data_IF_771820418493
#
_entry.id   IF_771820418493
#
_cell.length_a   1.000
_cell.length_b   1.000
_cell.length_c   1.000
_cell.angle_alpha   90.00
_cell.angle_beta   90.00
_cell.angle_gamma   90.00
#
_symmetry.space_group_name_H-M   'P 1'
#
loop_
_entity.id
_entity.type
_entity.pdbx_description
1 polymer ?
#
# COMPACT_ATOMS: atom_id res chain seq x y z
N UNK A 1 -37.47 -24.71 -47.83
CA UNK A 1 -36.33 -24.78 -48.25
C UNK A 1 -35.17 -25.50 -47.46
N UNK A 2 -34.84 -26.00 -47.87
CA UNK A 2 -33.65 -26.80 -47.21
C UNK A 2 -32.59 -26.07 -47.65
N UNK A 3 -31.59 -25.74 -46.39
CA UNK A 3 -30.54 -24.87 -45.73
C UNK A 3 -29.43 -26.09 -46.47
N UNK A 4 -28.21 -25.79 -46.86
CA UNK A 4 -27.10 -26.92 -47.13
C UNK A 4 -25.82 -26.24 -46.41
N UNK A 5 -25.39 -26.75 -44.71
CA UNK A 5 -24.36 -26.38 -44.31
C UNK A 5 -22.94 -26.31 -45.12
N UNK A 6 -22.71 -24.74 -45.27
CA UNK A 6 -21.50 -24.53 -45.98
C UNK A 6 -20.04 -25.25 -45.42
N UNK A 7 -19.62 -24.61 -43.83
CA UNK A 7 -18.42 -24.52 -43.33
C UNK A 7 -19.11 -24.58 -42.01
N UNK A 8 -18.13 -25.44 -41.13
CA UNK A 8 -18.13 -24.98 -39.48
C UNK A 8 -16.80 -24.37 -39.06
N UNK A 9 -16.98 -23.20 -38.84
CA UNK A 9 -16.19 -22.12 -37.92
C UNK A 9 -15.70 -22.79 -36.40
N UNK A 10 -14.97 -23.51 -35.83
CA UNK A 10 -14.58 -23.62 -34.05
C UNK A 10 -13.95 -22.23 -34.15
N UNK A 11 -14.63 -21.72 -33.09
CA UNK A 11 -14.02 -20.76 -32.61
C UNK A 11 -13.78 -20.76 -30.67
N UNK A 12 -12.39 -20.34 -30.33
CA UNK A 12 -12.01 -20.77 -28.81
C UNK A 12 -12.33 -19.23 -27.98
N UNK A 13 -13.41 -18.95 -27.26
CA UNK A 13 -13.50 -17.83 -26.23
C UNK A 13 -13.06 -18.07 -24.60
N UNK A 14 -12.29 -17.17 -24.30
CA UNK A 14 -12.11 -17.45 -23.28
C UNK A 14 -12.86 -16.35 -22.45
N UNK A 15 -13.41 -16.99 -21.06
CA UNK A 15 -13.86 -15.75 -19.84
C UNK A 15 -12.94 -15.33 -19.73
N UNK A 16 -12.94 -13.37 -19.24
CA UNK A 16 -12.10 -12.58 -19.21
C UNK A 16 -12.43 -12.55 -17.28
N UNK A 17 -11.09 -12.42 -16.33
CA UNK A 17 -11.32 -12.26 -14.86
C UNK A 17 -12.29 -11.14 -14.85
N UNK A 18 -12.67 -10.92 -13.21
CA UNK A 18 -13.38 -9.64 -13.30
C UNK A 18 -12.26 -8.42 -13.23
N UNK A 19 -12.75 -7.27 -13.31
CA UNK A 19 -12.28 -5.92 -13.46
C UNK A 19 -11.62 -5.78 -12.17
N UNK A 20 -10.22 -5.12 -12.18
CA UNK A 20 -9.74 -4.17 -11.21
C UNK A 20 -11.03 -2.90 -10.26
N UNK A 21 -11.56 -3.08 -9.10
CA UNK A 21 -11.97 -2.32 -8.89
C UNK A 21 -11.62 -0.58 -8.87
N UNK A 22 -12.84 -0.04 -8.95
CA UNK A 22 -12.35 1.73 -9.05
C UNK A 22 -13.09 2.19 -8.12
N UNK A 23 -12.78 3.72 -7.80
CA UNK A 23 -13.48 4.00 -6.69
C UNK A 23 -14.67 4.06 -6.51
N UNK A 24 -15.53 3.41 -7.21
CA UNK A 24 -16.92 4.11 -7.46
C UNK A 24 -17.37 2.10 -7.11
N UNK A 25 -16.91 1.53 -7.90
CA UNK A 25 -17.26 0.28 -8.05
C UNK A 25 -16.68 -0.36 -6.36
N UNK A 26 -15.76 0.12 -5.88
CA UNK A 26 -15.73 -0.13 -4.51
C UNK A 26 -16.32 0.33 -3.16
N UNK A 27 -16.63 1.08 -3.80
CA UNK A 27 -17.97 1.95 -2.97
C UNK A 27 -19.11 1.00 -2.74
N UNK A 28 -19.30 1.04 -4.40
CA UNK A 28 -21.18 0.09 -4.47
C UNK A 28 -20.85 -0.83 -3.65
N UNK A 29 -19.70 -2.03 -3.64
CA UNK A 29 -19.09 -3.17 -3.21
C UNK A 29 -19.43 -2.78 -1.42
N UNK A 30 -18.75 -2.02 -1.12
CA UNK A 30 -18.89 -1.49 0.46
C UNK A 30 -20.04 -1.18 1.00
N UNK A 31 -21.16 -0.34 -0.10
CA UNK A 31 -22.47 -0.77 0.74
C UNK A 31 -23.66 -1.79 0.79
N UNK A 32 -23.32 -2.62 -0.54
CA UNK A 32 -23.93 -3.50 -0.84
C UNK A 32 -23.57 -4.73 0.47
N UNK A 33 -22.20 -4.81 1.03
CA UNK A 33 -21.71 -5.44 1.96
C UNK A 33 -22.72 -4.59 3.41
N UNK A 34 -23.11 -3.73 3.48
CA UNK A 34 -23.19 -2.57 5.09
C UNK A 34 -22.11 -2.36 5.50
N UNK A 35 -20.91 -2.30 4.54
CA UNK A 35 -19.86 -1.95 5.42
C UNK A 35 -19.42 -0.57 5.24
N UNK A 36 -19.12 0.30 6.58
CA UNK A 36 -18.96 1.85 6.15
C UNK A 36 -19.88 2.62 6.18
N UNK A 37 -20.05 3.83 6.08
CA UNK A 37 -20.82 4.98 5.90
C UNK A 37 -20.80 5.85 4.89
N UNK A 38 -21.44 6.56 4.43
CA UNK A 38 -21.33 7.99 3.78
C UNK A 38 -19.85 8.41 4.12
N UNK A 39 -19.72 9.07 5.35
CA UNK A 39 -18.38 9.57 5.91
C UNK A 39 -17.15 9.05 5.88
N UNK A 40 -17.43 7.75 5.74
CA UNK A 40 -16.42 6.69 6.24
C UNK A 40 -15.57 6.45 4.51
N UNK A 41 -16.06 6.53 3.44
CA UNK A 41 -15.78 6.19 2.23
C UNK A 41 -14.85 6.48 1.78
N UNK A 42 -15.01 8.30 1.73
CA UNK A 42 -13.60 8.82 0.91
C UNK A 42 -12.19 9.04 2.23
N UNK A 43 -12.60 8.89 3.62
CA UNK A 43 -11.42 8.83 4.86
C UNK A 43 -10.75 7.44 4.16
N UNK A 44 -11.65 5.95 4.06
CA UNK A 44 -10.76 4.52 3.70
C UNK A 44 -10.45 4.73 2.43
N UNK A 45 -10.49 4.93 1.37
CA UNK A 45 -9.76 5.42 0.48
C UNK A 45 -8.79 5.96 0.38
N UNK A 46 -9.03 7.37 1.19
CA UNK A 46 -7.65 8.13 1.16
C UNK A 46 -6.24 7.12 2.11
N UNK A 47 -7.27 6.49 3.28
CA UNK A 47 -6.31 5.98 4.24
C UNK A 47 -5.73 4.22 3.06
N UNK A 48 -6.02 3.91 1.68
CA UNK A 48 -5.21 2.64 1.69
C UNK A 48 -4.49 3.46 0.52
N UNK A 49 -4.79 4.80 -0.37
CA UNK A 49 -3.79 5.46 -1.30
C UNK A 49 -2.66 6.23 -0.60
N UNK A 50 -2.86 6.54 0.86
CA UNK A 50 -1.80 7.50 1.72
C UNK A 50 -0.61 6.21 2.09
N UNK A 51 -1.22 5.24 2.80
CA UNK A 51 -0.16 3.70 3.12
C UNK A 51 0.40 3.26 1.91
N UNK A 52 -0.07 3.30 0.54
CA UNK A 52 0.08 2.60 -0.21
C UNK A 52 0.04 1.13 -0.44
N UNK A 53 -1.25 0.59 0.22
CA UNK A 53 -1.71 -0.55 0.47
C UNK A 53 -1.88 -0.91 -1.33
N UNK A 54 -2.76 0.53 -1.85
CA UNK A 54 -3.13 0.19 -3.35
C UNK A 54 -2.55 1.20 -4.08
N UNK A 55 -2.35 1.40 -5.43
CA UNK A 55 -2.35 2.73 -6.32
C UNK A 55 -3.12 2.97 -7.08
N UNK A 56 -3.35 3.51 -7.59
CA UNK A 56 -4.54 4.16 -8.59
C UNK A 56 -4.05 4.20 -10.00
N UNK A 57 -4.13 3.49 -10.81
CA UNK A 57 -3.96 4.03 -12.46
C UNK A 57 -5.13 3.09 -13.18
N UNK A 58 -5.39 3.99 -14.21
CA UNK A 58 -6.15 4.31 -15.37
C UNK A 58 -8.23 4.32 -14.01
N UNK A 59 -8.12 5.08 -13.33
CA UNK A 59 -8.89 4.69 -12.61
C UNK A 59 -9.32 3.53 -11.70
N UNK A 60 -8.77 2.72 -12.02
CA UNK A 60 -8.59 1.38 -11.19
C UNK A 60 -7.02 1.19 -10.23
N UNK A 61 -7.91 0.55 -9.28
CA UNK A 61 -6.71 -0.03 -7.40
C UNK A 61 -6.13 -1.42 -8.50
N UNK A 62 -4.70 -1.03 -8.09
CA UNK A 62 -3.73 -2.31 -8.05
C UNK A 62 -2.97 -2.73 -6.65
N UNK A 63 -3.42 -3.32 -6.25
CA UNK A 63 -2.94 -3.79 -4.69
C UNK A 63 -1.14 -3.68 -4.86
N UNK A 64 -0.61 -3.28 -3.63
CA UNK A 64 0.87 -3.13 -3.50
C UNK A 64 1.04 -4.45 -2.82
N UNK A 65 2.45 -4.98 -2.76
CA UNK A 65 3.08 -5.52 -2.12
C UNK A 65 3.11 -5.56 -0.68
N UNK A 66 3.01 -4.14 -0.22
CA UNK A 66 2.69 -4.12 1.46
C UNK A 66 1.55 -3.72 1.64
N UNK A 67 0.01 -3.95 1.03
CA UNK A 67 -0.75 -3.81 0.61
C UNK A 67 -1.07 -5.57 1.57
N UNK A 68 -0.76 -6.41 -0.02
CA UNK A 68 -0.93 -8.03 0.10
C UNK A 68 -0.31 -8.25 1.43
N UNK A 69 0.92 -8.11 1.90
CA UNK A 69 1.69 -9.05 2.77
C UNK A 69 0.48 -8.28 4.55
N UNK A 70 0.29 -7.47 4.23
CA UNK A 70 -0.83 -6.37 5.31
C UNK A 70 -1.91 -7.43 5.74
N UNK A 71 -2.60 -7.75 4.17
CA UNK A 71 -3.65 -8.17 4.19
C UNK A 71 -3.89 -9.58 4.89
N UNK A 72 -2.84 -10.55 4.45
CA UNK A 72 -2.58 -11.66 4.27
C UNK A 72 -1.80 -11.90 5.91
N UNK A 73 -1.30 -11.30 6.50
CA UNK A 73 -1.07 -11.43 7.69
C UNK A 73 -2.42 -11.13 8.83
N UNK A 74 -3.11 -9.82 7.92
CA UNK A 74 -4.60 -9.36 9.03
C UNK A 74 -5.65 -10.60 9.03
N UNK A 75 -5.34 -11.26 7.89
CA UNK A 75 -6.74 -12.45 7.82
C UNK A 75 -6.00 -13.84 8.75
N UNK A 76 -4.54 -14.14 8.75
CA UNK A 76 -3.86 -14.99 8.96
C UNK A 76 -4.10 -14.94 11.00
N UNK A 77 -3.94 -13.62 11.42
CA UNK A 77 -3.94 -13.94 13.16
C UNK A 77 -5.12 -12.97 13.35
N UNK A 78 -6.59 -12.50 13.04
CA UNK A 78 -7.67 -12.09 13.09
C UNK A 78 -8.67 -12.09 11.92
N UNK A 79 -8.90 -13.31 11.87
CA UNK A 79 -9.51 -14.00 10.67
C UNK A 79 -11.00 -13.14 11.24
N UNK A 80 -11.73 -13.54 12.66
CA UNK A 80 -12.88 -12.64 13.08
C UNK A 80 -13.41 -11.72 12.46
N UNK A 81 -11.95 -10.72 12.66
CA UNK A 81 -12.14 -9.18 12.27
C UNK A 81 -12.01 -8.88 11.05
N UNK A 82 -11.58 -9.56 10.23
CA UNK A 82 -11.24 -9.59 8.66
C UNK A 82 -12.19 -10.36 8.29
N UNK A 83 -13.56 -10.66 8.49
CA UNK A 83 -14.65 -10.73 8.20
C UNK A 83 -15.72 -9.70 7.83
N UNK A 84 -16.19 -9.88 6.51
CA UNK A 84 -17.23 -9.11 6.03
C UNK A 84 -18.57 -8.56 7.26
N UNK A 85 -19.33 -10.11 7.59
CA UNK A 85 -20.10 -9.75 8.29
C UNK A 85 -20.05 -9.11 9.35
N UNK A 86 -18.58 -9.53 10.35
CA UNK A 86 -18.29 -8.90 11.26
C UNK A 86 -18.05 -7.28 11.59
N UNK A 87 -17.64 -6.89 10.46
CA UNK A 87 -17.82 -5.45 10.17
C UNK A 87 -19.34 -4.67 9.68
N UNK A 88 -19.90 -5.60 9.07
CA UNK A 88 -21.10 -5.00 8.45
C UNK A 88 -22.25 -5.26 10.17
N UNK A 89 -22.09 -6.19 10.75
CA UNK A 89 -22.90 -6.36 12.03
C UNK A 89 -22.17 -5.05 13.23
N UNK A 90 -20.61 -4.61 12.93
CA UNK A 90 -20.16 -3.38 14.05
C UNK A 90 -21.04 -2.31 13.48
N UNK A 91 -21.20 -1.94 12.37
CA UNK A 91 -21.82 -0.68 11.79
C UNK A 91 -22.92 -0.65 12.02
N UNK A 92 -23.88 -1.76 11.85
CA UNK A 92 -25.43 -2.06 12.77
C UNK A 92 -25.53 -1.56 13.82
N UNK A 93 -24.79 -2.05 15.22
CA UNK A 93 -24.51 -2.15 16.26
C UNK A 93 -23.89 -0.50 16.72
N UNK A 94 -23.55 0.31 16.12
CA UNK A 94 -23.10 1.71 16.35
C UNK A 94 -24.31 1.94 16.03
N UNK A 95 -25.42 1.74 14.28
CA UNK A 95 -26.47 2.54 14.63
C UNK A 95 -27.05 2.48 16.15
N UNK A 96 -28.08 0.91 15.83
CA UNK A 96 -28.71 0.44 16.77
C UNK A 96 -28.21 2.05 18.66
N UNK A 97 -26.83 1.97 18.57
CA UNK A 97 -26.48 2.66 19.79
C UNK A 97 -26.89 3.98 19.40
N UNK A 98 -26.26 5.04 18.08
CA UNK A 98 -27.22 5.91 17.98
C UNK A 98 -28.70 6.33 18.08
N UNK A 99 -29.75 5.24 17.60
CA UNK A 99 -30.95 5.22 18.01
C UNK A 99 -31.09 5.04 19.38
N UNK A 100 -30.57 5.20 20.52
CA UNK A 100 -30.44 4.56 21.89
C UNK A 100 -31.40 3.30 22.20
N UNK A 101 -31.14 2.44 20.97
CA UNK A 101 -31.36 1.04 21.24
C UNK A 101 -30.38 -0.51 22.15
N UNK A 102 -29.15 0.45 22.15
CA UNK A 102 -27.98 -0.39 22.74
C UNK A 102 -27.41 0.31 23.39
N UNK A 103 -26.74 -0.43 24.68
CA UNK A 103 -25.67 0.25 24.95
C UNK A 103 -24.00 -0.02 24.79
N UNK A 104 -23.83 1.63 24.41
CA UNK A 104 -22.20 1.68 24.12
C UNK A 104 -21.19 0.74 24.76
N UNK A 105 -21.22 0.40 25.64
CA UNK A 105 -20.49 -0.10 26.61
C UNK A 105 -20.12 -1.42 26.84
N UNK A 106 -21.18 -2.20 26.47
CA UNK A 106 -21.46 -3.43 26.11
C UNK A 106 -21.00 -3.87 24.73
N UNK A 107 -21.31 -3.15 23.82
CA UNK A 107 -20.74 -3.15 22.25
C UNK A 107 -18.99 -3.61 22.66
N UNK A 108 -18.71 -2.53 23.03
CA UNK A 108 -17.54 -2.27 23.55
C UNK A 108 -16.62 -3.22 24.14
N UNK A 109 -17.31 -3.86 25.04
CA UNK A 109 -17.00 -5.04 26.24
C UNK A 109 -16.95 -6.01 25.11
N UNK A 110 -17.93 -6.47 24.65
CA UNK A 110 -18.26 -7.81 23.87
C UNK A 110 -17.30 -7.60 22.92
N UNK A 111 -16.58 -6.95 21.98
CA UNK A 111 -15.76 -6.74 20.92
C UNK A 111 -14.55 -6.47 21.28
N UNK A 112 -13.87 -5.58 22.68
CA UNK A 112 -12.48 -5.19 22.88
C UNK A 112 -12.02 -7.15 24.18
N UNK A 113 -13.01 -8.04 24.52
CA UNK A 113 -12.40 -8.85 25.35
C UNK A 113 -11.77 -9.77 23.96
N UNK A 114 -12.24 -10.59 23.05
CA UNK A 114 -11.62 -11.39 21.95
C UNK A 114 -10.90 -10.86 21.68
N UNK A 115 -10.83 -9.40 20.91
CA UNK A 115 -9.88 -8.71 20.57
C UNK A 115 -8.20 -8.86 21.11
N UNK A 116 -8.60 -8.29 22.70
CA UNK A 116 -7.33 -8.12 23.02
C UNK A 116 -6.65 -9.68 23.34
N UNK A 117 -7.27 -10.89 23.17
CA UNK A 117 -6.87 -12.35 23.68
C UNK A 117 -5.93 -12.14 22.21
N UNK A 118 -6.95 -12.66 20.83
CA UNK A 118 -6.13 -12.43 19.95
C UNK A 118 -5.23 -11.67 19.50
N UNK A 119 -4.94 -10.31 20.00
CA UNK A 119 -3.98 -9.74 19.79
C UNK A 119 -2.76 -9.76 20.32
N UNK A 120 -3.09 -10.60 21.96
CA UNK A 120 -2.09 -11.21 22.82
C UNK A 120 -1.39 -12.38 22.04
N UNK A 121 -2.30 -13.11 21.08
CA UNK A 121 -1.42 -14.43 20.49
C UNK A 121 -1.04 -13.85 19.03
N UNK A 122 -1.69 -13.07 18.66
CA UNK A 122 -0.79 -12.29 17.39
C UNK A 122 0.75 -11.89 17.37
N UNK A 123 0.76 -11.36 18.82
CA UNK A 123 2.03 -10.46 19.44
C UNK A 123 3.40 -11.69 19.69
N UNK A 124 2.79 -12.57 20.48
CA UNK A 124 3.36 -14.30 20.34
C UNK A 124 3.91 -14.47 19.16
N UNK A 125 3.08 -14.82 18.31
CA UNK A 125 3.59 -15.96 17.28
C UNK A 125 3.50 -15.23 15.53
N UNK A 126 3.23 -13.79 16.08
CA UNK A 126 3.69 -13.14 14.44
C UNK A 126 4.32 -13.14 14.36
N UNK A 127 5.09 -13.53 12.71
CA UNK A 127 6.33 -14.20 12.47
C UNK A 127 6.69 -12.45 11.85
N UNK A 128 8.09 -11.87 12.58
CA UNK A 128 8.48 -10.53 11.95
C UNK A 128 8.85 -11.12 10.47
N UNK A 129 8.78 -10.25 9.40
CA UNK A 129 9.44 -9.94 8.30
C UNK A 129 10.59 -10.11 7.96
N UNK A 130 11.69 -11.19 7.92
CA UNK A 130 12.88 -10.96 7.95
C UNK A 130 13.54 -10.24 6.88
N UNK A 131 14.67 -9.42 7.10
CA UNK A 131 14.89 -9.29 6.18
C UNK A 131 15.75 -9.67 4.90
N UNK A 132 15.25 -9.82 4.16
CA UNK A 132 16.35 -10.79 2.94
C UNK A 132 18.02 -10.06 2.64
N UNK A 133 18.80 -10.98 2.69
CA UNK A 133 19.93 -10.27 2.69
C UNK A 133 20.11 -10.60 1.14
N UNK A 134 21.22 -9.25 0.94
CA UNK A 134 21.93 -9.04 -0.19
C UNK A 134 23.50 -9.21 -0.70
N UNK A 135 24.24 -9.30 -1.63
CA UNK A 135 25.54 -9.33 -1.99
C UNK A 135 25.90 -7.64 -1.73
N UNK A 136 24.80 -6.82 -1.16
CA UNK A 136 25.29 -5.09 -1.60
C UNK A 136 26.17 -4.87 -0.44
N UNK A 137 27.09 -4.26 -0.42
CA UNK A 137 28.12 -3.68 1.07
C UNK A 137 27.44 -2.47 0.72
N UNK A 138 27.19 -1.61 2.37
CA UNK A 138 27.19 -0.63 2.33
C UNK A 138 28.51 0.20 2.23
N UNK A 139 28.30 2.00 1.28
CA UNK A 139 29.21 2.35 1.30
C UNK A 139 30.02 2.86 2.30
N UNK A 140 29.20 3.10 3.22
CA UNK A 140 29.57 4.24 4.96
C UNK A 140 30.36 3.18 5.79
N UNK A 141 29.95 1.68 5.79
CA UNK A 141 30.50 1.36 7.13
C UNK A 141 30.65 -0.23 6.42
N UNK A 142 30.95 -0.56 5.18
CA UNK A 142 31.32 -1.87 4.58
C UNK A 142 30.42 -3.17 4.90
N UNK A 143 29.70 -3.04 5.72
CA UNK A 143 28.38 -4.04 6.45
C UNK A 143 27.51 -4.92 4.66
N UNK A 144 27.12 -5.62 4.74
CA UNK A 144 26.12 -6.38 4.10
C UNK A 144 24.79 -5.37 4.22
N UNK A 145 24.07 -5.48 3.29
CA UNK A 145 22.89 -4.97 3.24
C UNK A 145 21.57 -5.63 2.91
N UNK A 146 20.94 -5.39 3.36
CA UNK A 146 19.77 -6.10 3.63
C UNK A 146 18.40 -5.07 3.04
N UNK A 147 17.14 -5.72 2.25
CA UNK A 147 16.31 -5.55 1.27
C UNK A 147 15.27 -5.35 2.70
N UNK A 148 14.54 -4.35 2.75
CA UNK A 148 13.75 -3.95 4.11
C UNK A 148 12.13 -3.80 3.14
N UNK A 149 11.13 -3.60 3.50
CA UNK A 149 9.74 -2.66 3.30
C UNK A 149 9.37 -2.05 4.21
N UNK A 150 9.09 -0.52 3.52
CA UNK A 150 9.44 0.52 4.22
C UNK A 150 7.60 1.32 3.54
N UNK A 151 7.02 1.90 4.53
CA UNK A 151 6.16 3.11 3.86
C UNK A 151 5.91 3.34 2.34
N UNK A 152 6.86 3.51 1.71
CA UNK A 152 7.57 3.78 0.86
C UNK A 152 8.28 2.53 -0.42
N UNK A 153 7.67 1.42 0.16
CA UNK A 153 7.92 0.36 -0.91
C UNK A 153 9.15 -0.68 -0.51
N UNK A 154 9.97 -1.49 -0.94
CA UNK A 154 11.50 -1.84 -0.97
C UNK A 154 12.53 -1.26 -0.78
N UNK A 155 13.78 -1.01 -0.10
CA UNK A 155 14.48 -0.40 0.60
C UNK A 155 15.92 -0.95 0.63
N UNK A 156 16.86 -0.87 0.05
CA UNK A 156 18.49 -1.34 0.72
C UNK A 156 18.57 -0.62 2.40
N UNK A 157 18.34 -1.25 3.21
CA UNK A 157 19.24 -1.09 4.48
C UNK A 157 20.32 -1.44 5.02
N UNK A 158 21.33 -0.89 5.67
CA UNK A 158 22.50 -1.31 6.12
C UNK A 158 22.22 -2.58 7.04
N UNK A 159 22.66 -3.47 7.27
CA UNK A 159 22.16 -4.55 8.38
C UNK A 159 23.03 -3.76 9.91
N UNK A 160 24.24 -3.20 9.87
CA UNK A 160 24.49 -2.36 10.86
C UNK A 160 23.87 -1.36 11.96
N UNK A 161 22.44 -0.95 11.42
CA UNK A 161 21.48 -0.29 12.35
C UNK A 161 21.03 -0.78 13.43
N UNK A 162 21.02 -0.18 14.57
CA UNK A 162 21.29 1.60 14.51
C UNK A 162 22.62 2.20 14.09
N UNK A 163 23.62 1.39 14.58
CA UNK A 163 24.98 2.33 14.01
C UNK A 163 25.35 3.30 12.34
N UNK A 164 24.48 2.43 11.81
CA UNK A 164 25.16 2.88 10.55
C UNK A 164 22.92 2.43 10.03
N UNK A 165 23.11 4.08 9.33
CA UNK A 165 21.52 4.83 8.60
C UNK A 165 21.15 4.59 7.35
N UNK A 166 22.56 4.08 6.79
CA UNK A 166 22.14 4.59 5.24
C UNK A 166 21.34 3.61 4.78
N UNK A 167 21.19 3.97 3.47
CA UNK A 167 19.36 3.60 2.86
C UNK A 167 19.64 3.53 1.68
N UNK A 168 19.47 3.17 0.33
CA UNK A 168 18.98 3.16 -0.94
C UNK A 168 17.38 2.66 -0.96
N UNK A 169 16.44 3.33 -1.59
CA UNK A 169 15.43 3.17 -2.28
C UNK A 169 15.70 2.20 -4.03
N UNK A 170 14.75 1.28 -3.55
CA UNK A 170 14.63 0.54 -4.89
C UNK A 170 13.04 0.79 -5.46
N UNK A 171 13.48 0.52 -6.79
CA UNK A 171 12.44 0.38 -7.95
C UNK A 171 11.51 -0.33 -7.53
N UNK A 172 9.90 -0.85 -8.15
CA UNK A 172 9.30 -2.17 -8.10
C UNK A 172 10.11 -3.40 -8.87
N UNK A 173 11.28 -3.59 -9.68
CA UNK A 173 11.83 -4.20 -10.19
C UNK A 173 12.85 -4.85 -9.10
N UNK A 174 13.38 -4.28 -8.44
CA UNK A 174 14.52 -4.26 -7.33
C UNK A 174 15.75 -4.19 -7.36
N UNK A 175 15.74 -2.99 -8.98
CA UNK A 175 16.74 -2.25 -9.02
C UNK A 175 16.96 -0.93 -8.06
N UNK A 176 18.75 -0.46 -7.81
CA UNK A 176 19.09 0.18 -6.86
C UNK A 176 18.34 1.70 -7.84
N UNK A 177 16.96 2.73 -7.11
CA UNK A 177 17.20 3.94 -7.83
C UNK A 177 18.82 4.87 -7.30
N UNK A 178 19.61 4.98 -8.51
CA UNK A 178 20.28 5.82 -7.76
C UNK A 178 20.34 7.37 -8.03
N UNK A 179 20.79 8.05 -7.30
CA UNK A 179 20.62 9.91 -7.42
C UNK A 179 21.21 9.95 -8.59
N UNK A 180 20.77 10.43 -9.40
CA UNK A 180 21.22 11.03 -10.60
C UNK A 180 21.80 12.28 -10.69
N UNK A 181 22.85 12.70 -10.39
CA UNK A 181 23.60 14.25 -10.85
C UNK A 181 22.84 15.01 -11.65
N UNK A 182 22.39 15.91 -12.30
CA UNK A 182 21.72 17.01 -13.49
C UNK A 182 22.98 17.89 -13.51
N UNK A 183 22.96 18.12 -14.51
CA UNK A 183 23.43 19.51 -15.45
C UNK A 183 23.06 20.93 -14.65
N UNK A 184 21.67 20.59 -14.30
CA UNK A 184 20.78 21.94 -13.67
C UNK A 184 21.20 22.57 -12.53
N UNK A 185 21.37 23.74 -12.13
CA UNK A 185 22.20 24.31 -11.10
C UNK A 185 20.59 24.50 -10.21
N UNK A 186 20.80 24.93 -9.08
CA UNK A 186 19.98 25.49 -8.02
C UNK A 186 19.41 26.60 -8.12
N UNK A 187 18.62 27.60 -8.53
CA UNK A 187 18.49 28.78 -8.54
C UNK A 187 18.45 29.70 -7.00
N UNK A 188 18.24 28.97 -5.90
CA UNK A 188 18.04 29.32 -4.36
C UNK A 188 19.75 29.20 -4.19
N UNK A 189 21.01 28.68 -4.14
CA UNK A 189 22.35 28.18 -3.96
C UNK A 189 23.06 27.92 -4.71
N UNK A 190 23.15 27.74 -6.09
CA UNK A 190 23.86 27.20 -6.97
C UNK A 190 24.11 25.81 -7.00
N UNK A 191 23.92 25.02 -6.14
CA UNK A 191 24.77 23.79 -6.24
C UNK A 191 23.91 22.37 -7.01
N UNK A 192 24.11 21.76 -7.70
CA UNK A 192 23.93 20.65 -8.66
C UNK A 192 22.23 20.30 -8.15
N UNK A 193 21.17 20.24 -8.91
CA UNK A 193 20.30 19.17 -9.11
C UNK A 193 20.17 18.07 -8.47
N UNK A 194 19.77 17.21 -8.37
CA UNK A 194 19.55 15.95 -8.29
C UNK A 194 18.52 15.38 -8.20
N UNK A 195 18.02 14.26 -9.09
CA UNK A 195 16.89 13.51 -9.63
C UNK A 195 16.42 12.68 -8.21
N UNK A 196 15.57 13.41 -7.49
CA UNK A 196 14.97 11.68 -6.16
C UNK A 196 13.30 11.59 -6.69
N UNK A 197 13.02 10.43 -6.10
CA UNK A 197 11.23 10.20 -6.24
C UNK A 197 10.79 10.32 -4.77
N UNK A 198 9.72 11.20 -5.71
CA UNK A 198 8.62 11.25 -4.30
C UNK A 198 7.38 10.56 -4.25
N UNK A 199 6.32 11.30 -3.79
CA UNK A 199 5.16 10.99 -3.84
C UNK A 199 4.00 10.76 -4.96
N UNK A 200 4.59 11.64 -6.00
CA UNK A 200 4.27 11.82 -7.46
C UNK A 200 5.13 11.47 -8.62
N UNK A 201 6.49 10.76 -8.34
CA UNK A 201 7.14 10.37 -9.49
C UNK A 201 8.80 11.06 -9.43
N UNK A 202 9.19 10.79 -10.53
CA UNK A 202 10.31 11.59 -10.29
C UNK A 202 10.66 13.29 -9.90
N UNK A 203 11.70 13.72 -9.18
CA UNK A 203 11.58 15.24 -9.14
C UNK A 203 12.78 15.90 -8.66
N UNK A 204 13.41 16.81 -8.96
CA UNK A 204 14.52 17.52 -9.03
C UNK A 204 14.21 17.92 -7.70
N UNK A 205 16.02 17.83 -6.85
CA UNK A 205 15.78 18.03 -5.73
C UNK A 205 17.65 19.26 -5.62
N UNK A 206 17.59 19.81 -4.62
CA UNK A 206 18.61 20.58 -4.65
C UNK A 206 19.62 19.28 -3.63
N UNK A 207 21.13 19.34 -4.18
CA UNK A 207 22.25 18.16 -3.68
C UNK A 207 22.26 18.94 -2.04
N UNK A 208 21.97 20.26 -1.99
CA UNK A 208 22.45 20.98 -0.40
C UNK A 208 21.30 20.62 0.21
N UNK A 209 20.46 19.92 0.39
CA UNK A 209 19.40 18.86 1.82
C UNK A 209 20.00 19.18 2.46
N UNK A 210 19.97 19.39 3.88
CA UNK A 210 18.46 19.99 4.30
C UNK A 210 19.01 21.82 4.42
N UNK A 211 19.93 21.88 3.95
CA UNK A 211 20.13 23.56 3.98
C UNK A 211 19.68 23.96 2.98
N UNK A 212 19.46 23.81 2.02
CA UNK A 212 18.33 24.05 0.94
C UNK A 212 17.45 23.25 0.49
N UNK A 213 15.92 23.99 0.60
CA UNK A 213 15.01 22.79 0.34
C UNK A 213 14.25 23.35 -1.05
N UNK A 214 14.83 23.48 -2.28
CA UNK A 214 14.46 24.07 -3.36
C UNK A 214 14.43 22.67 -3.58
N UNK A 215 13.09 22.31 -5.05
CA UNK A 215 12.52 21.57 -5.62
C UNK A 215 12.24 22.00 -7.19
N UNK A 216 12.16 20.92 -7.79
CA UNK A 216 11.47 21.48 -8.88
C UNK A 216 10.95 20.39 -9.92
N UNK A 217 9.68 20.21 -10.35
CA UNK A 217 8.75 19.22 -11.02
C UNK A 217 9.78 18.50 -12.63
N UNK A 218 9.97 17.92 -12.47
CA UNK A 218 10.12 16.96 -13.72
C UNK A 218 8.57 16.98 -14.73
N UNK A 219 8.68 17.62 -15.92
CA UNK A 219 7.51 17.83 -16.93
C UNK A 219 7.74 16.08 -17.39
N UNK A 220 6.31 15.22 -16.84
CA UNK A 220 6.17 13.97 -17.94
C UNK A 220 6.51 14.30 -19.22
N UNK A 221 7.51 13.24 -19.87
CA UNK A 221 7.52 13.35 -21.21
C UNK A 221 6.33 12.78 -21.64
N UNK A 222 5.19 13.10 -22.72
CA UNK A 222 3.85 12.72 -23.13
C UNK A 222 4.73 11.34 -24.34
#
# INVERSE_FOLDING_TARGET
DSLVLKEVVPEQHFTEPPPHYTVASLIKTLEEHGIGRPSTYAPTISTLLERRYVTLSNKQFHPEETGIIVSDLLVKYFPKIMDIDFTAHMEENLDEIALGKMEWVEVLKNFYQPFKETLNIAYKNMEKIKPQMTKEICPECKSPMVIRIGRYGKFLACSAFPRCRYTLPLDKQGNKIVTEMTEEKCLKCGSPMVIKWGRRGKFLACSAYPKCKNTKSIPKKE
#
